data_IF_749044836191
#
_entry.id   IF_749044836191
#
_cell.length_a   1.000
_cell.length_b   1.000
_cell.length_c   1.000
_cell.angle_alpha   90.00
_cell.angle_beta   90.00
_cell.angle_gamma   90.00
#
_symmetry.space_group_name_H-M   'P 1'
#
loop_
_entity.id
_entity.type
_entity.pdbx_description
1 polymer ?
#
# COMPACT_ATOMS: atom_id res chain seq x y z
N UNK A 1 21.43 -6.55 -25.84
CA UNK A 1 21.06 -6.93 -24.34
C UNK A 1 20.05 -5.94 -24.06
N UNK A 2 19.13 -6.37 -24.15
CA UNK A 2 17.38 -5.37 -23.98
C UNK A 2 17.51 -4.89 -22.44
N UNK A 3 18.12 -4.03 -22.43
CA UNK A 3 17.85 -2.76 -21.23
C UNK A 3 15.99 -2.95 -21.30
N UNK A 4 15.68 -3.54 -20.24
CA UNK A 4 14.66 -3.21 -20.18
C UNK A 4 14.21 -2.23 -18.88
N UNK A 5 14.36 -0.76 -18.96
CA UNK A 5 13.76 -0.54 -18.01
C UNK A 5 13.28 -0.60 -17.16
N UNK A 6 12.77 -0.70 -15.73
CA UNK A 6 11.99 -1.00 -14.70
C UNK A 6 12.10 -0.17 -13.57
N UNK A 7 11.02 0.40 -13.00
CA UNK A 7 11.10 1.55 -12.03
C UNK A 7 10.19 0.84 -10.84
N UNK A 8 10.50 0.75 -9.66
CA UNK A 8 9.62 0.19 -8.70
C UNK A 8 9.63 1.64 -7.92
N UNK A 9 8.20 1.40 -7.89
CA UNK A 9 7.05 2.78 -7.50
C UNK A 9 6.83 2.49 -6.40
N UNK A 10 7.31 2.58 -4.98
CA UNK A 10 7.05 3.11 -3.48
C UNK A 10 5.60 3.91 -3.61
N UNK A 11 4.95 3.44 -2.18
CA UNK A 11 3.63 4.43 -2.49
C UNK A 11 3.00 4.09 -0.76
N UNK A 12 2.90 5.49 -0.15
CA UNK A 12 1.87 5.37 0.85
C UNK A 12 0.80 4.83 1.09
N UNK A 13 -0.07 4.14 1.71
CA UNK A 13 -1.22 3.21 1.98
C UNK A 13 -2.31 4.28 1.84
N UNK A 14 -2.43 5.23 1.43
CA UNK A 14 -3.39 6.07 1.81
C UNK A 14 -4.04 6.74 0.44
N UNK A 15 -5.39 6.79 0.33
CA UNK A 15 -6.36 6.66 -1.54
C UNK A 15 -5.84 7.55 -1.77
N UNK A 16 -5.69 9.10 -1.30
CA UNK A 16 -4.95 9.94 -1.98
C UNK A 16 -3.57 10.22 -2.65
N UNK A 17 -2.98 8.95 -2.16
CA UNK A 17 -1.67 8.92 -2.68
C UNK A 17 -1.74 7.68 -3.94
N UNK A 18 -2.21 6.23 -3.72
CA UNK A 18 -2.92 5.47 -4.57
C UNK A 18 -2.97 5.52 -6.10
N UNK A 19 -4.27 6.53 -5.90
CA UNK A 19 -4.73 7.10 -7.26
C UNK A 19 -3.35 7.97 -8.22
N UNK A 20 -3.27 8.86 -7.85
CA UNK A 20 -2.54 9.71 -8.30
C UNK A 20 -0.73 8.63 -9.10
N UNK A 21 -0.26 7.59 -8.02
CA UNK A 21 0.39 6.70 -8.40
C UNK A 21 0.10 5.57 -9.65
N UNK A 22 -1.09 5.23 -9.15
CA UNK A 22 -1.25 4.38 -10.45
C UNK A 22 -1.46 5.20 -11.72
N UNK A 23 -2.48 6.42 -11.51
CA UNK A 23 -2.23 7.15 -13.45
C UNK A 23 -0.59 7.64 -12.99
N UNK A 24 0.33 7.71 -12.71
CA UNK A 24 1.84 8.07 -13.16
C UNK A 24 2.29 6.44 -13.42
N UNK A 25 2.10 5.19 -12.71
CA UNK A 25 2.66 3.92 -13.43
C UNK A 25 1.99 3.67 -14.49
N UNK A 26 0.82 3.90 -15.46
CA UNK A 26 0.40 3.86 -16.48
C UNK A 26 0.86 4.33 -17.34
N UNK A 27 1.28 5.70 -17.12
CA UNK A 27 2.26 6.81 -18.04
C UNK A 27 3.58 6.09 -18.39
N UNK A 28 4.49 5.24 -17.19
CA UNK A 28 5.28 4.65 -17.48
C UNK A 28 5.81 3.40 -18.26
N UNK A 29 4.13 3.23 -18.21
CA UNK A 29 4.01 1.69 -18.86
C UNK A 29 3.61 2.31 -20.49
N UNK A 30 2.98 3.17 -20.71
CA UNK A 30 3.18 3.88 -22.07
C UNK A 30 4.29 4.49 -22.59
N UNK A 31 5.10 4.86 -22.19
CA UNK A 31 6.34 4.86 -21.90
C UNK A 31 7.51 3.58 -22.47
N UNK A 32 6.82 2.56 -22.70
CA UNK A 32 7.35 1.75 -22.82
C UNK A 32 7.98 0.77 -21.56
N UNK A 33 7.88 1.43 -20.08
CA UNK A 33 9.08 1.19 -19.38
C UNK A 33 7.96 0.12 -18.09
N UNK A 34 8.60 -1.02 -17.70
CA UNK A 34 7.82 -2.09 -16.71
C UNK A 34 8.04 -1.25 -15.21
N UNK A 35 7.09 -1.21 -14.42
CA UNK A 35 6.67 -0.94 -13.11
C UNK A 35 6.18 -2.12 -12.14
N UNK A 36 7.19 -2.20 -10.54
CA UNK A 36 6.61 -2.57 -10.28
C UNK A 36 6.40 -1.89 -9.00
N UNK A 37 4.93 -1.95 -8.70
CA UNK A 37 4.24 -1.05 -7.69
C UNK A 37 4.03 -1.75 -6.53
N UNK A 38 5.10 -1.05 -5.42
CA UNK A 38 4.70 -1.43 -4.17
C UNK A 38 4.02 -0.80 -2.78
N UNK A 39 3.22 -1.20 -2.19
CA UNK A 39 2.46 -0.60 -1.40
C UNK A 39 2.23 -1.59 0.28
N UNK A 40 1.85 -1.57 1.06
CA UNK A 40 1.87 -1.88 2.17
C UNK A 40 0.38 -3.77 1.74
N UNK A 41 0.55 -4.29 2.17
CA UNK A 41 -0.44 -5.82 2.19
C UNK A 41 -1.81 -4.96 2.53
N UNK A 42 -2.21 -3.76 3.67
CA UNK A 42 -3.33 -3.24 3.56
C UNK A 42 -3.96 -2.94 1.99
N UNK A 43 -3.86 -2.19 2.00
CA UNK A 43 -3.52 -0.92 0.28
C UNK A 43 -3.54 -1.67 -0.65
N UNK A 44 -2.71 -3.12 -0.59
CA UNK A 44 -3.06 -4.13 -1.89
C UNK A 44 -4.28 -5.27 -1.53
N UNK A 45 -4.59 -5.28 -0.57
CA UNK A 45 -6.02 -6.21 -0.16
C UNK A 45 -7.41 -5.23 -0.82
N UNK A 46 -7.26 -3.94 -0.27
CA UNK A 46 -8.14 -2.79 -0.67
C UNK A 46 -8.15 -2.76 -2.09
N UNK A 47 -7.09 -2.69 -2.93
CA UNK A 47 -7.43 -2.11 -4.16
C UNK A 47 -8.03 -3.45 -4.53
N UNK A 48 -7.07 -4.67 -4.73
CA UNK A 48 -7.78 -6.12 -4.67
C UNK A 48 -9.37 -6.14 -5.06
N UNK A 49 -10.01 -5.46 -3.70
CA UNK A 49 -11.53 -6.06 -3.94
C UNK A 49 -11.89 -4.60 -4.48
N UNK A 50 -11.48 -3.75 -5.02
CA UNK A 50 -11.90 -2.88 -5.90
C UNK A 50 -11.50 -2.95 -7.42
N UNK A 51 -10.44 -3.94 -7.39
CA UNK A 51 -10.11 -4.26 -9.29
C UNK A 51 -10.35 -5.53 -9.15
N UNK A 52 -11.28 -5.97 -8.68
CA UNK A 52 -11.12 -7.40 -8.88
C UNK A 52 -11.78 -7.65 -10.29
N UNK A 53 -12.42 -6.94 -11.02
CA UNK A 53 -13.20 -7.18 -12.56
C UNK A 53 -12.42 -6.62 -13.35
N UNK A 54 -10.78 -6.66 -13.03
CA UNK A 54 -9.53 -5.80 -14.21
C UNK A 54 -8.54 -6.32 -13.98
N UNK A 55 -7.93 -6.90 -15.14
CA UNK A 55 -6.60 -7.42 -15.25
C UNK A 55 -5.63 -6.25 -14.75
N UNK A 56 -4.53 -6.35 -14.38
CA UNK A 56 -3.45 -5.14 -14.94
C UNK A 56 -2.81 -5.05 -15.94
N UNK A 57 -2.79 -3.61 -16.16
CA UNK A 57 -2.30 -3.24 -17.65
C UNK A 57 -0.79 -4.48 -17.68
N UNK A 58 -0.85 -4.85 -18.91
CA UNK A 58 0.70 -5.28 -19.27
C UNK A 58 1.93 -4.71 -19.08
N UNK A 59 2.84 -4.51 -18.32
CA UNK A 59 4.03 -4.19 -17.58
C UNK A 59 3.33 -3.59 -16.44
N UNK A 60 2.79 -3.31 -15.57
CA UNK A 60 2.75 -3.43 -14.42
C UNK A 60 2.49 -4.33 -13.03
N UNK A 61 3.28 -5.16 -12.57
CA UNK A 61 3.36 -5.87 -11.30
C UNK A 61 3.21 -5.15 -9.87
N UNK A 62 2.58 -6.03 -9.03
CA UNK A 62 2.24 -5.62 -7.68
C UNK A 62 3.53 -6.73 -6.83
N UNK A 63 4.11 -5.46 -6.15
CA UNK A 63 4.50 -5.93 -4.61
C UNK A 63 4.46 -5.35 -3.67
N UNK A 64 3.64 -6.08 -3.10
CA UNK A 64 3.42 -5.72 -1.47
C UNK A 64 4.32 -6.22 -0.64
N UNK A 65 4.58 -5.07 0.90
CA UNK A 65 5.07 -5.37 1.62
C UNK A 65 4.91 -5.04 3.00
N UNK A 66 4.97 -5.81 4.02
CA UNK A 66 4.69 -5.55 5.27
C UNK A 66 5.09 -4.25 5.55
N UNK A 67 4.15 -3.28 6.28
CA UNK A 67 4.36 -1.81 7.11
C UNK A 67 4.18 -2.11 8.74
N UNK A 68 4.07 -3.66 9.26
CA UNK A 68 4.18 -3.80 10.44
C UNK A 68 2.45 -3.58 11.01
N UNK A 69 1.36 -3.70 9.46
CA UNK A 69 -0.08 -3.38 9.90
C UNK A 69 -0.41 -4.26 8.67
N UNK A 70 -0.43 -5.33 9.10
CA UNK A 70 -0.81 -6.97 8.06
C UNK A 70 -2.14 -7.76 8.80
N UNK A 71 -2.38 -7.30 9.97
CA UNK A 71 -3.18 -7.61 10.79
C UNK A 71 -4.60 -7.20 10.83
N UNK A 72 -5.93 -7.61 10.17
CA UNK A 72 -6.66 -6.99 9.80
C UNK A 72 -8.12 -6.19 10.90
N UNK A 73 -7.03 -5.61 11.92
CA UNK A 73 -7.70 -5.71 13.26
C UNK A 73 -8.66 -4.30 13.27
N UNK A 74 -7.65 -2.77 12.45
CA UNK A 74 -8.64 -1.91 12.42
C UNK A 74 -8.43 -0.89 11.30
N UNK A 75 -7.83 -1.49 10.19
CA UNK A 75 -7.79 -0.25 8.73
C UNK A 75 -6.93 0.98 9.31
N UNK A 76 -6.82 1.47 8.12
CA UNK A 76 -5.28 2.89 8.98
C UNK A 76 -6.59 3.61 8.52
N UNK A 77 -6.78 4.35 10.17
CA UNK A 77 -7.79 5.26 10.58
C UNK A 77 -6.52 6.69 10.51
N UNK A 78 -6.65 7.30 8.89
CA UNK A 78 -6.38 8.73 8.89
C UNK A 78 -7.84 9.42 9.72
N UNK A 79 -6.74 9.86 10.55
CA UNK A 79 -7.79 10.58 11.79
C UNK A 79 -8.11 10.71 13.35
N UNK A 80 -6.70 10.04 13.83
CA UNK A 80 -7.12 9.74 15.18
C UNK A 80 -5.95 9.72 15.71
N UNK A 81 -5.48 10.95 16.78
CA UNK A 81 -4.78 11.21 17.80
C UNK A 81 -3.81 10.17 17.87
N UNK A 82 -2.55 10.34 17.79
CA UNK A 82 -1.51 9.53 19.22
C UNK A 82 -2.01 9.37 19.78
N UNK A 83 -2.79 8.40 20.46
CA UNK A 83 -2.99 7.57 21.77
C UNK A 83 -1.28 7.03 21.95
N UNK A 84 -0.84 7.64 22.90
CA UNK A 84 0.84 7.17 23.47
C UNK A 84 -0.31 5.60 23.95
N UNK A 85 -0.10 4.74 23.63
CA UNK A 85 -0.51 3.61 24.21
C UNK A 85 0.20 3.31 24.98
N UNK A 86 0.61 3.79 25.95
CA UNK A 86 1.61 3.79 27.17
C UNK A 86 1.37 4.68 28.76
N UNK A 87 -0.55 4.06 29.06
CA UNK A 87 -0.54 4.20 30.30
C UNK A 87 -1.74 3.73 31.16
N UNK A 88 -2.30 2.58 30.63
CA UNK A 88 -3.05 1.40 30.91
C UNK A 88 -2.85 -0.32 31.60
N UNK A 89 -1.66 -0.20 31.64
CA UNK A 89 -1.22 -1.70 32.09
C UNK A 89 -0.38 -1.17 33.70
N UNK A 90 -0.99 -0.04 34.50
CA UNK A 90 -0.51 0.20 35.55
C UNK A 90 -1.19 0.36 36.79
N UNK A 91 -2.45 -0.07 36.65
CA UNK A 91 -3.30 -0.19 38.03
C UNK A 91 -4.52 -1.09 37.90
N UNK A 92 -4.62 -2.09 39.04
CA UNK A 92 -5.65 -3.00 39.51
C UNK A 92 -5.28 -4.45 39.84
N UNK A 93 -4.10 -4.44 40.37
CA UNK A 93 -3.90 -5.48 40.95
C UNK A 93 -3.10 -5.92 42.30
N UNK A 94 -3.93 -5.34 43.48
CA UNK A 94 -3.64 -4.99 44.72
C UNK A 94 -5.15 -5.51 45.33
N UNK A 95 -4.99 -6.27 46.64
CA UNK A 95 -6.11 -6.55 47.50
C UNK A 95 -6.91 -7.64 46.73
#
# INVERSE_FOLDING_TARGET
MDSRRHVLLVTFPAQGHINPSLRFAKRLIDMGINVTFATSVYAQRRMAKTTAATSPPNGLTFAPFSDGYDDDGDGFKLGTRYTVTNLEKLRGGCV
#
